data_IF_904815147250
#
_entry.id   IF_904815147250
#
_cell.length_a   1.000
_cell.length_b   1.000
_cell.length_c   1.000
_cell.angle_alpha   90.00
_cell.angle_beta   90.00
_cell.angle_gamma   90.00
#
_symmetry.space_group_name_H-M   'P 1'
#
loop_
_entity.id
_entity.type
_entity.pdbx_description
1 polymer ?
#
# COMPACT_ATOMS: atom_id res chain seq x y z
N UNK A 1 38.35 18.75 -24.70
CA UNK A 1 37.50 18.57 -24.29
C UNK A 1 35.97 17.75 -24.38
N UNK A 2 36.51 16.67 -24.14
CA UNK A 2 35.49 15.13 -23.76
C UNK A 2 34.56 15.12 -23.25
N UNK A 3 33.17 15.35 -23.53
CA UNK A 3 32.29 15.16 -22.59
C UNK A 3 32.68 13.47 -22.38
N UNK A 4 32.01 13.83 -21.01
CA UNK A 4 32.15 11.97 -20.05
C UNK A 4 30.62 11.89 -20.86
N UNK A 5 30.79 10.22 -20.97
CA UNK A 5 30.22 9.08 -21.87
C UNK A 5 28.97 9.12 -20.32
N UNK A 6 27.60 9.44 -20.51
CA UNK A 6 26.64 8.75 -19.45
C UNK A 6 26.57 7.31 -19.42
N UNK A 7 27.08 6.95 -18.24
CA UNK A 7 27.11 5.75 -17.92
C UNK A 7 25.44 5.14 -17.53
N UNK A 8 24.71 4.53 -19.15
CA UNK A 8 23.89 3.93 -19.06
C UNK A 8 24.13 2.99 -18.09
N UNK A 9 23.47 2.97 -17.26
CA UNK A 9 23.53 1.57 -16.13
C UNK A 9 22.09 0.64 -16.61
N UNK A 10 22.55 0.11 -17.77
CA UNK A 10 21.86 -0.83 -18.28
C UNK A 10 21.37 -1.99 -17.06
N UNK A 11 20.11 -2.06 -16.55
CA UNK A 11 19.18 -2.49 -15.93
C UNK A 11 19.23 -4.06 -17.14
N UNK A 12 20.10 -4.70 -16.63
CA UNK A 12 20.14 -6.38 -16.87
C UNK A 12 18.61 -6.79 -17.02
N UNK A 13 17.58 -6.58 -18.26
CA UNK A 13 16.70 -7.26 -18.17
C UNK A 13 16.38 -8.53 -18.42
N UNK A 14 16.56 -9.22 -17.13
CA UNK A 14 16.19 -10.17 -16.58
C UNK A 14 14.72 -9.16 -16.53
N UNK A 15 13.82 -9.62 -17.83
CA UNK A 15 12.62 -9.23 -17.47
C UNK A 15 12.03 -10.65 -16.73
N UNK A 16 11.72 -10.48 -15.66
CA UNK A 16 11.69 -11.73 -14.81
C UNK A 16 10.19 -12.14 -15.17
N UNK A 17 10.32 -13.62 -15.85
CA UNK A 17 9.31 -14.19 -16.45
C UNK A 17 8.33 -14.07 -16.35
N UNK A 18 7.39 -13.52 -17.13
CA UNK A 18 5.81 -12.95 -17.64
C UNK A 18 5.19 -14.01 -16.28
N UNK A 19 4.54 -14.47 -14.93
CA UNK A 19 4.19 -15.15 -14.65
C UNK A 19 2.72 -15.53 -15.23
N UNK A 20 2.63 -16.13 -16.03
CA UNK A 20 1.12 -16.37 -16.50
C UNK A 20 0.71 -17.37 -16.32
N UNK A 21 -0.77 -17.03 -15.75
CA UNK A 21 -1.83 -17.98 -14.84
C UNK A 21 -3.10 -17.50 -14.73
N UNK A 22 -2.83 -16.36 -14.27
CA UNK A 22 -3.93 -15.31 -13.99
C UNK A 22 -4.81 -14.93 -14.73
N UNK A 23 -6.40 -15.31 -15.05
CA UNK A 23 -6.83 -15.01 -16.44
C UNK A 23 -7.87 -13.50 -16.00
N UNK A 24 -7.45 -12.68 -15.41
CA UNK A 24 -7.96 -11.38 -15.08
C UNK A 24 -6.82 -10.25 -14.09
N UNK A 25 -6.92 -9.32 -13.83
CA UNK A 25 -6.23 -8.19 -13.18
C UNK A 25 -5.80 -8.90 -11.85
N UNK A 26 -4.76 -8.21 -11.66
CA UNK A 26 -3.85 -8.07 -10.69
C UNK A 26 -4.16 -7.22 -9.75
N UNK A 27 -4.47 -7.16 -8.38
CA UNK A 27 -4.89 -6.24 -7.84
C UNK A 27 -4.27 -6.22 -6.18
N UNK A 28 -3.32 -7.36 -5.95
CA UNK A 28 -2.30 -7.48 -4.75
C UNK A 28 -1.20 -8.22 -5.40
N UNK A 29 0.03 -8.02 -5.05
CA UNK A 29 1.22 -8.50 -5.23
C UNK A 29 2.03 -8.50 -3.92
N UNK A 30 2.80 -9.55 -3.32
CA UNK A 30 3.52 -9.69 -2.21
C UNK A 30 5.03 -10.38 -2.54
N UNK A 31 6.09 -9.99 -2.03
CA UNK A 31 7.37 -10.70 -1.63
C UNK A 31 7.25 -11.40 -0.40
N UNK A 32 7.82 -13.04 -0.31
CA UNK A 32 8.07 -13.43 0.78
C UNK A 32 9.21 -12.79 1.63
N UNK A 33 9.53 -13.01 2.66
CA UNK A 33 10.54 -12.05 3.29
C UNK A 33 11.46 -11.88 3.09
N UNK A 34 12.32 -13.56 2.52
CA UNK A 34 12.79 -14.53 2.22
C UNK A 34 13.42 -14.12 0.70
N UNK A 35 13.05 -13.44 0.12
CA UNK A 35 12.84 -12.87 -1.78
C UNK A 35 12.72 -14.13 -2.51
N UNK A 36 12.69 -15.36 -2.06
CA UNK A 36 12.32 -16.77 -2.82
C UNK A 36 11.22 -16.69 -3.55
N UNK A 37 9.81 -16.30 -3.20
CA UNK A 37 8.25 -16.45 -3.28
C UNK A 37 7.57 -15.12 -3.66
N UNK A 38 6.58 -15.15 -4.66
CA UNK A 38 5.93 -14.09 -4.22
C UNK A 38 4.56 -14.51 -4.47
N UNK A 39 3.49 -13.42 -3.64
CA UNK A 39 2.45 -13.93 -3.50
C UNK A 39 1.40 -13.33 -4.85
N UNK A 40 0.42 -13.35 -5.28
CA UNK A 40 -0.39 -12.32 -6.38
C UNK A 40 -2.04 -12.75 -5.85
N UNK A 41 -2.68 -11.73 -5.82
CA UNK A 41 -3.93 -11.90 -5.70
C UNK A 41 -4.90 -11.47 -7.21
N UNK A 42 -5.85 -12.02 -7.59
CA UNK A 42 -6.21 -11.27 -8.86
C UNK A 42 -7.90 -11.05 -9.13
N UNK A 43 -8.82 -10.44 -9.97
CA UNK A 43 -9.84 -10.31 -10.06
C UNK A 43 -10.36 -11.77 -10.54
N UNK A 44 -9.73 -12.64 -11.17
CA UNK A 44 -10.02 -14.12 -11.29
C UNK A 44 -10.33 -14.74 -10.13
N UNK A 45 -10.45 -14.59 -8.61
CA UNK A 45 -10.72 -14.94 -7.36
C UNK A 45 -9.89 -15.96 -6.83
N UNK A 46 -8.52 -15.68 -7.68
CA UNK A 46 -7.37 -16.68 -7.06
C UNK A 46 -6.34 -15.70 -6.68
N UNK A 47 -5.56 -16.65 -5.78
CA UNK A 47 -4.52 -16.32 -4.97
C UNK A 47 -3.33 -17.25 -5.28
N UNK A 48 -1.87 -16.91 -5.50
CA UNK A 48 -1.18 -17.67 -6.23
C UNK A 48 0.24 -17.33 -5.42
N UNK A 49 1.02 -18.79 -5.49
CA UNK A 49 2.18 -18.18 -4.90
C UNK A 49 3.50 -19.06 -5.91
N UNK A 50 4.42 -18.18 -6.09
CA UNK A 50 5.38 -18.71 -7.51
C UNK A 50 6.80 -18.25 -6.73
N UNK A 51 7.46 -19.23 -7.14
CA UNK A 51 8.67 -19.45 -7.31
C UNK A 51 9.76 -18.07 -7.79
N UNK A 52 9.98 -17.06 -7.57
CA UNK A 52 10.27 -15.89 -7.75
C UNK A 52 11.67 -15.84 -8.92
N UNK A 53 12.26 -16.74 -8.65
CA UNK A 53 13.44 -17.20 -9.62
C UNK A 53 13.47 -17.95 -10.53
N UNK A 54 12.24 -18.88 -10.53
CA UNK A 54 12.22 -19.41 -12.29
C UNK A 54 10.59 -18.87 -12.56
N UNK A 55 10.05 -18.08 -11.89
CA UNK A 55 8.25 -17.59 -12.29
C UNK A 55 7.76 -18.35 -12.45
N UNK A 56 7.48 -20.00 -11.75
CA UNK A 56 6.62 -21.13 -12.08
C UNK A 56 6.15 -21.15 -10.89
N UNK A 57 4.37 -21.40 -11.29
CA UNK A 57 3.90 -21.24 -10.03
C UNK A 57 3.93 -22.49 -8.95
N UNK A 58 3.60 -21.88 -7.69
CA UNK A 58 3.88 -23.12 -6.45
C UNK A 58 3.14 -23.70 -6.29
N UNK A 59 1.96 -23.32 -6.01
CA UNK A 59 0.50 -23.51 -5.96
C UNK A 59 -0.22 -22.58 -5.58
N UNK A 60 -1.93 -22.33 -6.03
CA UNK A 60 -2.86 -21.91 -6.04
C UNK A 60 -3.62 -21.87 -4.45
N UNK A 61 -4.05 -21.06 -3.75
CA UNK A 61 -4.61 -20.93 -2.83
C UNK A 61 -6.52 -21.44 -3.33
N UNK A 62 -7.34 -22.08 -2.49
CA UNK A 62 -8.33 -22.46 -2.77
C UNK A 62 -9.08 -21.60 -2.03
N UNK A 63 -9.41 -20.10 -2.43
CA UNK A 63 -10.28 -19.08 -2.01
C UNK A 63 -11.66 -19.33 -2.46
N UNK A 64 -12.44 -18.11 -2.12
CA UNK A 64 -13.80 -17.77 -2.55
C UNK A 64 -13.54 -17.63 -3.89
N UNK A 65 -14.62 -17.56 -4.37
CA UNK A 65 -15.11 -17.83 -6.16
C UNK A 65 -15.14 -15.96 -6.14
N UNK A 66 -14.72 -15.17 -5.58
CA UNK A 66 -14.78 -14.05 -5.84
C UNK A 66 -13.73 -13.05 -5.95
N UNK A 67 -13.42 -11.76 -6.53
CA UNK A 67 -12.43 -11.39 -6.37
C UNK A 67 -11.24 -10.79 -5.37
N UNK A 68 -9.64 -11.06 -5.17
CA UNK A 68 -8.96 -11.30 -4.18
C UNK A 68 -8.43 -9.49 -4.39
N UNK A 69 -8.73 -8.68 -3.51
CA UNK A 69 -8.55 -7.45 -3.59
C UNK A 69 -7.39 -6.55 -2.74
N UNK A 70 -6.50 -7.45 -2.12
CA UNK A 70 -5.27 -7.68 -1.21
C UNK A 70 -4.63 -8.89 -1.18
N UNK A 71 -3.51 -8.61 -0.93
CA UNK A 71 -2.62 -9.80 -0.72
C UNK A 71 -1.29 -9.76 0.43
N UNK A 72 -0.88 -10.15 1.25
CA UNK A 72 0.34 -10.04 1.98
C UNK A 72 0.98 -11.35 2.64
N UNK A 73 2.49 -11.25 2.66
CA UNK A 73 3.46 -12.03 3.69
C UNK A 73 3.26 -11.71 4.97
N UNK A 74 3.11 -12.84 6.03
CA UNK A 74 3.37 -12.18 7.43
C UNK A 74 4.95 -12.21 7.07
N UNK A 75 5.59 -11.18 8.06
CA UNK A 75 6.56 -11.23 8.22
C UNK A 75 7.91 -12.50 8.53
N UNK A 76 7.35 -13.03 9.55
CA UNK A 76 7.90 -14.31 9.63
C UNK A 76 7.93 -15.77 8.24
N UNK A 77 7.53 -15.20 7.55
CA UNK A 77 7.21 -15.95 6.17
C UNK A 77 6.36 -17.82 6.01
N UNK A 78 5.96 -17.22 7.20
CA UNK A 78 5.14 -18.76 7.26
C UNK A 78 3.35 -18.85 7.17
N UNK A 79 2.81 -17.35 6.92
CA UNK A 79 1.89 -17.40 6.78
C UNK A 79 1.26 -16.34 5.30
N UNK A 80 0.28 -16.49 4.58
CA UNK A 80 -0.56 -15.44 3.58
C UNK A 80 -1.65 -15.02 4.45
N UNK A 81 -1.93 -13.95 4.06
CA UNK A 81 -3.37 -13.59 3.94
C UNK A 81 -4.03 -12.47 2.61
N UNK A 82 -4.99 -13.05 2.62
CA UNK A 82 -5.86 -12.41 1.18
C UNK A 82 -7.25 -12.34 1.96
N UNK A 83 -7.76 -10.83 1.53
CA UNK A 83 -8.69 -10.33 1.00
C UNK A 83 -9.94 -10.53 -0.09
N UNK A 84 -10.57 -10.70 0.20
CA UNK A 84 -12.01 -10.81 -1.56
C UNK A 84 -12.86 -10.01 -0.89
N UNK A 85 -13.76 -10.04 -2.19
CA UNK A 85 -14.63 -9.02 -2.11
C UNK A 85 -16.02 -9.68 -1.44
N UNK A 86 -15.78 -10.81 -0.86
CA UNK A 86 -16.81 -11.79 -0.95
C UNK A 86 -16.82 -11.09 0.89
N UNK A 87 -16.26 -10.36 1.21
CA UNK A 87 -15.91 -9.57 2.68
C UNK A 87 -15.11 -10.51 3.55
N UNK A 88 -14.62 -11.63 3.14
CA UNK A 88 -13.69 -12.59 3.82
C UNK A 88 -11.83 -11.49 3.78
N UNK A 89 -11.36 -11.74 4.48
CA UNK A 89 -10.02 -12.29 4.97
C UNK A 89 -9.75 -13.36 5.35
N UNK A 90 -8.36 -14.16 4.99
CA UNK A 90 -8.16 -15.62 4.71
C UNK A 90 -6.55 -15.64 5.59
N UNK A 91 -6.37 -16.23 6.66
CA UNK A 91 -4.99 -16.79 6.96
C UNK A 91 -4.82 -18.05 5.98
N UNK A 92 -3.69 -18.30 5.50
CA UNK A 92 -3.00 -19.56 4.94
C UNK A 92 -1.75 -19.83 5.54
N UNK A 93 -1.68 -21.00 5.61
CA UNK A 93 -0.39 -21.74 5.66
C UNK A 93 0.80 -21.54 4.36
N UNK A 94 1.84 -20.61 4.19
CA UNK A 94 2.39 -20.35 3.60
C UNK A 94 3.66 -21.34 2.92
N UNK A 95 3.27 -22.83 3.35
CA UNK A 95 4.13 -23.78 3.05
C UNK A 95 3.07 -24.68 2.02
N UNK A 96 2.13 -25.10 2.70
CA UNK A 96 0.97 -26.23 2.13
C UNK A 96 -0.12 -25.60 1.48
N UNK A 97 -0.49 -23.90 1.38
CA UNK A 97 -1.50 -23.31 0.72
C UNK A 97 -2.81 -23.72 1.95
N UNK A 98 -2.80 -24.51 2.73
CA UNK A 98 -3.86 -25.26 3.98
C UNK A 98 -4.57 -23.55 4.40
N UNK A 99 -6.04 -23.22 4.52
CA UNK A 99 -6.81 -22.75 4.88
C UNK A 99 -6.75 -22.64 6.59
N UNK A 100 -6.00 -21.61 7.62
CA UNK A 100 -5.69 -21.83 8.83
C UNK A 100 -6.84 -20.80 9.78
N UNK A 101 -7.26 -20.15 9.15
CA UNK A 101 -8.59 -19.01 9.77
C UNK A 101 -9.20 -17.92 9.09
N UNK A 102 -10.29 -17.79 8.77
CA UNK A 102 -10.92 -16.69 8.21
C UNK A 102 -11.58 -15.78 9.34
N UNK A 103 -11.43 -14.41 8.78
CA UNK A 103 -11.67 -13.14 10.10
C UNK A 103 -12.81 -12.38 9.17
N UNK A 104 -13.56 -12.11 10.00
CA UNK A 104 -14.53 -10.63 9.58
C UNK A 104 -16.16 -11.43 8.98
N UNK A 105 -16.34 -12.22 8.95
CA UNK A 105 -17.29 -12.83 8.70
C UNK A 105 -18.73 -12.57 9.91
N UNK A 106 -19.31 -11.53 8.61
CA UNK A 106 -20.57 -10.94 9.71
C UNK A 106 -20.62 -9.48 9.76
N UNK A 107 -21.63 -8.62 9.47
CA UNK A 107 -21.29 -7.59 9.50
C UNK A 107 -21.01 -6.76 8.20
N UNK A 108 -20.78 -5.35 8.27
CA UNK A 108 -19.86 -4.23 7.45
C UNK A 108 -18.34 -5.01 6.81
N UNK A 109 -19.25 -5.10 5.71
CA UNK A 109 -17.41 -5.64 4.87
C UNK A 109 -16.32 -5.74 5.27
N UNK A 110 -15.19 -6.27 5.00
CA UNK A 110 -13.77 -6.11 4.76
C UNK A 110 -13.56 -5.08 3.51
N UNK A 111 -13.00 -3.88 3.67
CA UNK A 111 -12.99 -2.80 2.75
C UNK A 111 -11.90 -2.83 1.73
N UNK A 112 -11.10 -4.24 1.94
CA UNK A 112 -10.05 -4.58 0.56
C UNK A 112 -8.62 -4.73 1.17
N UNK A 113 -8.37 -3.77 2.19
CA UNK A 113 -7.05 -3.32 2.51
C UNK A 113 -6.57 -4.61 4.05
N UNK A 114 -5.27 -4.79 3.92
CA UNK A 114 -5.00 -5.75 4.75
C UNK A 114 -3.61 -5.50 5.01
N UNK A 115 -3.17 -5.38 6.23
CA UNK A 115 -1.74 -5.56 6.54
C UNK A 115 -1.11 -6.58 8.12
N UNK A 116 -0.34 -7.10 7.70
CA UNK A 116 0.76 -8.00 9.27
C UNK A 116 1.10 -6.80 9.98
N UNK A 117 1.26 -7.02 11.39
CA UNK A 117 1.98 -6.86 12.40
C UNK A 117 3.21 -6.76 11.65
N UNK A 118 4.48 -6.36 12.35
CA UNK A 118 5.89 -6.79 11.77
C UNK A 118 6.38 -7.74 12.99
N UNK A 119 5.68 -8.28 14.20
CA UNK A 119 5.78 -9.33 14.55
C UNK A 119 5.45 -10.37 14.04
N UNK A 120 4.62 -10.39 12.95
CA UNK A 120 3.49 -11.24 12.74
C UNK A 120 2.22 -11.82 13.91
N UNK A 121 1.65 -11.12 14.86
CA UNK A 121 1.19 -11.77 16.21
C UNK A 121 -0.28 -11.40 15.49
N UNK A 122 -0.52 -10.32 14.97
CA UNK A 122 -1.44 -9.40 14.69
C UNK A 122 -1.66 -9.13 13.32
N UNK A 123 -3.12 -8.90 12.65
CA UNK A 123 -4.14 -8.17 11.70
C UNK A 123 -4.57 -7.03 11.01
N UNK A 124 -4.13 -6.30 10.88
CA UNK A 124 -4.96 -5.20 10.57
C UNK A 124 -5.83 -5.42 8.95
N UNK A 125 -7.12 -4.44 9.36
CA UNK A 125 -7.96 -4.75 7.98
C UNK A 125 -8.27 -3.50 7.90
N UNK A 126 -9.16 -3.34 6.99
CA UNK A 126 -10.17 -1.40 6.61
C UNK A 126 -11.38 -2.52 6.52
N UNK A 127 -12.50 -1.80 6.97
CA UNK A 127 -14.01 -2.18 6.67
C UNK A 127 -14.66 -1.17 6.00
N UNK A 128 -16.09 -0.97 5.44
CA UNK A 128 -16.95 -0.26 4.40
C UNK A 128 -17.44 0.51 5.85
N UNK A 129 -17.39 0.19 7.53
CA UNK A 129 -18.29 1.31 8.22
C UNK A 129 -17.05 2.32 8.40
N UNK A 130 -15.76 2.29 7.61
CA UNK A 130 -14.90 3.61 8.13
C UNK A 130 -14.45 3.14 9.16
N UNK A 131 -14.71 2.28 9.91
CA UNK A 131 -13.10 1.21 11.07
C UNK A 131 -12.02 0.93 10.51
N UNK A 132 -11.45 0.68 11.22
CA UNK A 132 -10.34 -0.29 10.93
C UNK A 132 -10.09 -1.09 12.54
N UNK A 133 -9.86 -2.89 11.93
CA UNK A 133 -9.92 -3.74 13.13
C UNK A 133 -8.71 -4.43 13.35
N UNK A 134 -7.86 -4.26 14.29
CA UNK A 134 -6.58 -5.12 14.61
C UNK A 134 -7.17 -6.14 15.66
N UNK A 135 -6.77 -7.59 14.96
CA UNK A 135 -7.36 -8.80 15.31
C UNK A 135 -5.56 -9.81 15.60
N UNK A 136 -6.30 -10.84 16.58
CA UNK A 136 -5.25 -11.76 16.96
C UNK A 136 -4.57 -12.58 16.04
N UNK A 137 -3.57 -12.68 15.43
CA UNK A 137 -3.79 -13.61 14.25
C UNK A 137 -3.59 -15.09 14.49
N UNK A 138 -3.50 -15.35 15.91
CA UNK A 138 -3.68 -17.15 16.40
C UNK A 138 -5.24 -17.14 16.84
N UNK A 139 -5.85 -16.58 17.16
CA UNK A 139 -7.76 -16.93 17.63
C UNK A 139 -8.59 -16.46 16.70
N UNK A 140 -8.12 -15.28 15.48
CA UNK A 140 -9.34 -14.69 14.83
C UNK A 140 -9.79 -13.72 15.81
N UNK A 141 -9.54 -13.38 17.08
CA UNK A 141 -10.36 -12.49 17.86
C UNK A 141 -10.32 -10.85 17.53
N UNK A 142 -10.83 -10.13 17.77
CA UNK A 142 -10.70 -8.50 17.33
C UNK A 142 -9.85 -8.17 18.85
N UNK A 143 -8.92 -7.38 18.76
CA UNK A 143 -8.60 -6.59 19.89
C UNK A 143 -8.78 -5.20 20.14
N UNK A 144 -8.59 -4.49 18.76
CA UNK A 144 -9.37 -3.33 18.83
C UNK A 144 -9.99 -3.11 17.61
N UNK A 145 -11.04 -1.81 18.15
CA UNK A 145 -11.40 -1.32 16.59
C UNK A 145 -10.81 0.29 16.39
N UNK A 146 -10.52 0.72 15.20
CA UNK A 146 -10.42 2.19 15.22
C UNK A 146 -11.14 2.99 14.37
N UNK A 147 -12.03 3.29 15.23
CA UNK A 147 -13.21 4.39 14.69
C UNK A 147 -13.13 5.51 14.47
N UNK A 148 -13.20 6.58 13.45
CA UNK A 148 -13.50 7.98 13.51
C UNK A 148 -13.09 8.80 11.96
N UNK A 149 -12.58 8.18 11.07
CA UNK A 149 -12.85 8.46 9.86
C UNK A 149 -13.85 8.39 9.14
N UNK A 150 -15.09 9.15 8.70
CA UNK A 150 -16.27 9.71 7.89
C UNK A 150 -16.95 8.45 6.87
N UNK A 151 -15.13 8.70 5.96
CA UNK A 151 -15.49 7.86 4.78
C UNK A 151 -14.87 6.43 4.63
N UNK A 152 -14.85 5.95 3.96
CA UNK A 152 -14.56 4.71 3.59
C UNK A 152 -12.92 4.32 3.95
N UNK A 153 -11.92 3.45 4.34
CA UNK A 153 -10.62 3.14 4.33
C UNK A 153 -10.62 2.52 2.69
N UNK A 154 -9.20 3.42 2.47
CA UNK A 154 -8.40 2.82 1.07
C UNK A 154 -7.26 2.67 1.42
N UNK A 155 -6.16 2.36 2.83
CA UNK A 155 -5.33 1.92 3.01
C UNK A 155 -4.97 1.71 4.38
N UNK A 156 -4.28 0.30 4.45
CA UNK A 156 -3.69 0.63 6.08
C UNK A 156 -2.84 0.02 6.03
N UNK A 157 -1.57 0.32 7.07
CA UNK A 157 -0.64 -0.12 7.06
C UNK A 157 0.20 0.51 8.75
N UNK A 158 0.86 -1.22 9.26
CA UNK A 158 1.73 -0.85 10.42
C UNK A 158 2.57 0.26 10.53
N UNK A 159 3.41 0.44 11.32
CA UNK A 159 4.58 0.94 11.68
C UNK A 159 5.70 -0.25 12.02
N UNK A 160 6.92 -0.10 11.31
CA UNK A 160 7.39 -1.17 11.53
C UNK A 160 8.18 -1.71 12.86
N UNK A 161 7.97 -0.44 13.66
CA UNK A 161 7.97 -0.62 15.18
C UNK A 161 7.28 -1.60 15.94
N UNK A 162 6.13 -1.65 15.05
CA UNK A 162 4.93 -2.45 15.53
C UNK A 162 3.98 -1.69 16.69
N UNK A 163 4.39 -0.11 16.90
CA UNK A 163 3.80 0.40 18.52
C UNK A 163 2.33 1.17 17.71
N UNK A 164 2.96 1.69 16.10
CA UNK A 164 1.48 2.61 15.65
C UNK A 164 0.66 1.64 14.55
N UNK A 165 -0.07 1.72 14.00
CA UNK A 165 -0.72 2.06 12.49
C UNK A 165 -1.29 3.16 12.53
N UNK A 166 -1.29 3.28 10.66
CA UNK A 166 -1.72 4.41 9.99
C UNK A 166 -3.05 3.83 8.79
N UNK A 167 -3.71 4.78 8.76
CA UNK A 167 -4.88 4.28 7.65
C UNK A 167 -5.18 5.68 7.02
N UNK A 168 -5.90 5.14 5.85
CA UNK A 168 -6.06 6.61 4.56
C UNK A 168 -7.28 6.23 4.63
N UNK A 169 -8.42 7.44 4.07
CA UNK A 169 -9.55 7.23 3.66
C UNK A 169 -10.19 8.50 2.45
N UNK A 170 -11.35 7.84 1.78
CA UNK A 170 -11.46 9.10 1.11
C UNK A 170 -12.44 10.03 1.88
N UNK A 171 -12.48 10.21 2.91
CA UNK A 171 -12.34 11.62 3.75
C UNK A 171 -11.29 12.59 3.95
N UNK A 172 -10.34 12.16 2.76
CA UNK A 172 -9.12 13.35 2.46
C UNK A 172 -7.87 12.93 3.47
N UNK A 173 -8.25 12.41 5.28
CA UNK A 173 -7.07 12.20 5.87
C UNK A 173 -6.37 11.00 6.21
N UNK A 174 -5.07 11.38 6.27
CA UNK A 174 -4.73 10.11 7.08
C UNK A 174 -4.48 9.92 8.17
N UNK A 175 -4.98 9.13 9.51
CA UNK A 175 -4.66 9.31 11.07
C UNK A 175 -3.66 7.94 11.43
N UNK A 176 -2.99 8.51 12.33
CA UNK A 176 -2.19 7.35 13.20
C UNK A 176 -2.53 7.19 14.30
N UNK A 177 -2.55 5.47 14.74
CA UNK A 177 -3.33 5.37 15.56
C UNK A 177 -2.28 4.67 16.70
N UNK A 178 -2.42 4.39 18.28
CA UNK A 178 -1.41 3.68 19.34
C UNK A 178 -2.32 2.54 19.23
N UNK A 179 -1.48 1.28 18.74
CA UNK A 179 -1.95 -0.09 18.62
C UNK A 179 -2.24 -0.70 19.92
N UNK A 180 -1.77 0.13 20.91
CA UNK A 180 -2.19 -0.78 22.65
C UNK A 180 -3.61 0.30 23.20
N UNK A 181 -3.75 1.23 23.19
CA UNK A 181 -4.94 2.44 23.62
C UNK A 181 -5.96 2.04 22.63
N UNK A 182 -5.94 2.39 21.03
CA UNK A 182 -6.86 2.60 19.90
C UNK A 182 -7.01 4.19 19.87
N UNK A 183 -6.18 4.65 20.48
CA UNK A 183 -6.43 6.22 20.27
C UNK A 183 -5.72 6.60 19.49
N UNK A 184 -6.64 7.93 18.49
CA UNK A 184 -5.66 8.99 17.44
C UNK A 184 -4.91 9.55 18.03
N UNK A 185 -3.67 9.42 17.25
CA UNK A 185 -2.48 10.14 18.11
C UNK A 185 -1.82 11.25 16.93
N UNK A 186 -2.58 11.17 15.74
CA UNK A 186 -1.73 12.08 14.83
C UNK A 186 -3.47 12.32 13.27
N UNK A 187 -3.62 13.44 13.33
CA UNK A 187 -4.44 13.24 11.94
C UNK A 187 -3.72 14.51 10.72
N UNK A 188 -3.11 13.80 9.45
CA UNK A 188 -2.74 14.94 8.76
C UNK A 188 -4.02 14.80 7.38
N UNK A 189 -3.64 15.97 6.74
CA UNK A 189 -5.37 16.64 6.05
C UNK A 189 -6.56 16.99 6.72
N UNK A 190 -7.71 17.18 6.03
CA UNK A 190 -7.89 16.88 4.44
C UNK A 190 -7.05 17.71 3.53
N UNK A 191 -6.49 17.76 2.94
CA UNK A 191 -5.97 18.23 1.56
C UNK A 191 -7.03 19.35 1.11
N UNK A 192 -6.97 20.43 1.19
CA UNK A 192 -8.48 20.48 0.35
C UNK A 192 -7.49 20.93 -1.14
N UNK A 193 -8.48 20.99 -2.34
CA UNK A 193 -8.10 21.26 -3.99
C UNK A 193 -8.14 23.01 -4.21
N UNK A 194 -6.61 22.98 -3.95
CA UNK A 194 -6.75 24.62 -4.22
C UNK A 194 -6.85 24.39 -6.05
N UNK A 195 -7.75 24.54 -7.09
CA UNK A 195 -7.44 24.55 -7.61
C UNK A 195 -6.74 25.61 -8.63
N UNK A 196 -6.12 25.52 -10.34
CA UNK A 196 -5.90 26.75 -10.99
C UNK A 196 -6.65 27.49 -11.31
N UNK A 197 -6.77 29.04 -10.22
CA UNK A 197 -7.21 29.79 -10.35
C UNK A 197 -8.44 30.21 -9.11
N UNK A 198 -7.75 29.54 -8.32
CA UNK A 198 -8.41 29.56 -6.63
C UNK A 198 -8.39 31.15 -6.38
N UNK A 199 -9.34 31.94 -6.05
CA UNK A 199 -8.55 33.39 -5.25
C UNK A 199 -8.10 33.14 -3.69
N UNK A 200 -7.49 34.09 -3.86
CA UNK A 200 -6.71 33.58 -2.39
C UNK A 200 -7.68 35.23 -1.49
N UNK A 201 -8.04 34.82 -0.48
CA UNK A 201 -8.50 36.01 0.28
C UNK A 201 -7.56 36.47 1.41
N UNK A 202 -8.33 37.61 1.81
CA UNK A 202 -7.38 38.79 3.03
C UNK A 202 -6.24 38.49 3.61
N UNK A 203 -6.72 37.10 4.21
CA UNK A 203 -6.14 36.34 4.94
C UNK A 203 -4.79 35.21 4.50
N UNK A 204 -5.10 35.07 3.51
CA UNK A 204 -3.85 34.16 2.81
C UNK A 204 -4.53 32.90 2.34
N UNK A 205 -6.19 32.46 2.56
CA UNK A 205 -6.86 31.22 2.30
C UNK A 205 -7.68 31.54 1.62
N UNK A 206 -7.68 30.36 0.83
CA UNK A 206 -8.15 29.76 -0.66
C UNK A 206 -9.88 30.48 0.02
N UNK A 207 -10.11 31.16 -1.23
CA UNK A 207 -11.66 31.76 -0.74
C UNK A 207 -12.52 30.36 -1.88
N UNK A 208 -12.27 29.54 -2.43
CA UNK A 208 -13.14 28.23 -2.99
C UNK A 208 -11.94 27.26 -2.90
N UNK A 209 -12.85 26.41 -1.75
CA UNK A 209 -12.66 25.06 -1.17
C UNK A 209 -12.90 23.66 -2.39
N UNK A 210 -11.83 23.63 -3.54
CA UNK A 210 -12.65 22.35 -3.97
C UNK A 210 -12.85 20.91 -3.12
N UNK A 211 -13.51 19.91 -4.06
CA UNK A 211 -13.91 18.96 -2.43
C UNK A 211 -12.27 18.46 -2.65
N UNK A 212 -12.96 17.94 -1.12
CA UNK A 212 -11.97 16.92 -0.94
C UNK A 212 -10.92 15.61 -1.59
N UNK A 213 -9.51 16.06 -1.72
CA UNK A 213 -8.87 15.03 -2.65
C UNK A 213 -9.15 13.68 -1.19
N UNK A 214 -9.53 12.61 -2.36
CA UNK A 214 -9.36 11.41 -1.31
C UNK A 214 -8.13 10.90 -1.25
N UNK A 215 -7.23 9.89 -0.09
CA UNK A 215 -6.27 9.18 -0.09
C UNK A 215 -6.32 8.07 -0.69
N UNK A 216 -5.59 7.70 -2.01
CA UNK A 216 -5.50 6.47 -2.92
C UNK A 216 -4.65 5.43 -1.63
N UNK A 217 -3.18 6.31 -1.16
CA UNK A 217 -1.89 4.74 -0.70
C UNK A 217 -1.81 5.81 0.75
N UNK A 218 -1.05 4.49 1.27
CA UNK A 218 -0.10 5.17 2.67
C UNK A 218 0.86 4.11 2.67
N UNK A 219 2.33 4.65 2.91
CA UNK A 219 2.88 4.10 3.52
C UNK A 219 4.07 4.59 4.72
N UNK A 220 4.66 3.45 5.78
CA UNK A 220 5.56 4.11 6.56
C UNK A 220 6.68 3.78 6.21
N UNK A 221 7.62 4.97 6.90
CA UNK A 221 9.02 4.69 6.33
C UNK A 221 10.18 3.76 7.38
N UNK A 222 10.84 2.89 6.75
CA UNK A 222 11.61 1.57 7.66
C UNK A 222 11.75 2.26 8.82
N UNK A 223 12.01 3.00 9.15
CA UNK A 223 12.72 3.99 10.71
C UNK A 223 11.36 4.45 11.43
N UNK A 224 9.86 4.10 11.34
CA UNK A 224 8.71 4.01 11.76
C UNK A 224 8.60 5.88 12.00
N UNK A 225 9.60 7.08 11.13
CA UNK A 225 9.58 8.54 11.73
C UNK A 225 8.75 8.94 11.07
N UNK A 226 8.02 8.42 9.46
CA UNK A 226 7.18 9.24 8.49
C UNK A 226 6.59 8.61 8.18
N UNK A 227 5.66 9.12 7.64
CA UNK A 227 4.14 8.55 6.42
C UNK A 227 4.14 9.29 4.74
N UNK A 228 4.26 8.17 4.16
CA UNK A 228 3.82 8.96 3.07
C UNK A 228 2.81 8.37 2.16
N UNK A 229 1.84 9.27 1.74
CA UNK A 229 0.38 9.63 1.36
C UNK A 229 0.19 9.72 0.00
N UNK A 230 -0.47 9.14 -0.80
CA UNK A 230 -0.49 9.48 -2.42
C UNK A 230 -2.31 10.03 -1.65
N UNK A 231 -2.56 10.84 -3.23
CA UNK A 231 -3.92 11.46 -3.06
C UNK A 231 -4.41 11.23 -4.72
N UNK A 232 -5.64 11.20 -5.07
CA UNK A 232 -6.26 11.38 -6.16
C UNK A 232 -6.08 12.14 -7.39
N UNK A 233 -5.55 13.63 -7.24
CA UNK A 233 -5.14 14.23 -7.52
C UNK A 233 -3.98 15.29 -7.29
N UNK A 234 -3.58 15.05 -6.29
CA UNK A 234 -2.26 16.25 -6.03
C UNK A 234 -1.06 15.01 -5.66
N UNK A 235 0.39 15.60 -6.07
CA UNK A 235 1.08 15.03 -5.45
C UNK A 235 1.64 14.14 -4.36
N UNK A 236 2.10 13.20 -4.49
CA UNK A 236 2.13 12.34 -2.96
C UNK A 236 3.27 13.30 -1.81
N UNK A 237 2.97 13.04 -0.71
CA UNK A 237 2.95 13.70 0.88
C UNK A 237 4.40 12.47 1.82
N UNK A 238 5.32 13.57 2.11
CA UNK A 238 5.84 12.85 3.19
C UNK A 238 5.66 13.61 4.51
N UNK A 239 5.44 13.05 5.13
CA UNK A 239 4.81 13.70 6.75
C UNK A 239 5.93 13.15 7.87
N UNK A 240 6.26 14.16 8.60
CA UNK A 240 6.67 13.38 9.89
C UNK A 240 5.86 12.85 10.81
N UNK A 241 6.16 11.53 11.15
CA UNK A 241 4.70 11.08 12.22
C UNK A 241 4.33 11.35 13.96
N UNK A 242 5.39 12.12 14.05
CA UNK A 242 5.27 12.59 15.49
C UNK A 242 4.85 14.19 15.49
N UNK A 243 4.87 14.84 14.50
CA UNK A 243 4.32 16.51 14.98
C UNK A 243 3.05 16.70 13.67
N UNK A 244 2.95 15.81 12.64
CA UNK A 244 1.92 15.84 11.23
C UNK A 244 2.78 16.93 10.30
N UNK A 245 3.73 17.52 10.92
CA UNK A 245 4.51 18.41 9.45
C UNK A 245 4.61 17.45 8.39
N UNK A 246 4.52 18.27 7.53
CA UNK A 246 5.08 18.51 5.78
C UNK A 246 6.32 18.29 5.20
N UNK A 247 7.04 17.33 5.49
CA UNK A 247 8.49 17.02 5.45
C UNK A 247 9.10 17.26 3.53
N UNK A 248 7.84 16.70 3.15
CA UNK A 248 8.50 16.46 1.49
C UNK A 248 7.48 16.84 0.68
N UNK A 249 7.27 17.54 -0.52
CA UNK A 249 6.48 16.54 -1.89
C UNK A 249 7.33 16.21 -2.97
N UNK A 250 6.91 14.85 -3.13
CA UNK A 250 7.23 14.27 -4.28
C UNK A 250 7.17 15.27 -5.83
N UNK A 251 7.77 15.95 -6.41
CA UNK A 251 7.58 16.74 -7.66
C UNK A 251 7.91 16.07 -8.94
N UNK A 252 6.86 15.74 -9.55
CA UNK A 252 6.85 15.06 -10.96
C UNK A 252 7.40 16.15 -12.23
N UNK A 253 7.28 16.13 -13.26
CA UNK A 253 7.42 17.06 -14.14
C UNK A 253 5.91 16.80 -14.80
N UNK A 254 5.37 16.17 -14.35
CA UNK A 254 3.11 15.98 -14.78
C UNK A 254 2.53 15.69 -13.47
N UNK A 255 1.42 16.35 -13.20
CA UNK A 255 0.91 16.05 -12.12
C UNK A 255 -0.04 14.85 -12.49
N UNK A 256 0.39 13.60 -11.85
CA UNK A 256 0.08 12.41 -11.34
C UNK A 256 -0.93 11.79 -10.60
N UNK A 257 -2.02 11.55 -10.45
CA UNK A 257 -2.74 10.63 -9.83
C UNK A 257 -1.97 8.95 -9.75
N UNK A 258 -1.63 9.07 -7.98
CA UNK A 258 -1.13 8.08 -7.70
C UNK A 258 -2.20 7.18 -6.81
N UNK A 259 -2.00 5.84 -6.97
CA UNK A 259 -2.96 4.97 -6.04
C UNK A 259 -2.08 4.00 -5.22
N UNK A 260 -0.88 3.66 -5.57
CA UNK A 260 -0.01 3.18 -5.12
C UNK A 260 1.59 3.63 -4.67
N UNK A 261 1.67 3.83 -2.92
CA UNK A 261 3.21 4.02 -2.81
C UNK A 261 3.67 3.34 -1.70
N UNK A 262 5.20 3.05 -1.89
CA UNK A 262 5.72 2.32 -0.65
C UNK A 262 7.35 3.10 -0.64
N UNK A 263 7.58 2.85 0.34
CA UNK A 263 9.17 2.85 1.06
C UNK A 263 10.26 1.83 0.61
N UNK A 264 11.30 1.98 0.11
CA UNK A 264 12.21 0.86 0.00
C UNK A 264 12.58 0.46 1.24
N UNK A 265 12.95 -1.01 1.64
CA UNK A 265 13.14 -1.45 2.87
C UNK A 265 14.56 -1.04 3.53
N UNK A 266 15.55 -0.57 2.71
CA UNK A 266 16.34 0.36 3.06
C UNK A 266 16.52 2.43 3.68
N UNK A 267 14.96 2.55 3.48
CA UNK A 267 14.88 3.33 3.53
C UNK A 267 15.11 4.87 2.49
N UNK A 268 15.94 4.03 1.69
CA UNK A 268 16.63 5.51 0.70
C UNK A 268 15.80 5.70 -0.63
N UNK A 269 14.71 5.13 -1.09
CA UNK A 269 13.74 5.12 -2.04
C UNK A 269 12.19 4.97 -1.94
N UNK A 270 11.65 5.78 -2.54
CA UNK A 270 10.29 5.28 -2.98
C UNK A 270 9.87 4.93 -4.19
N UNK A 271 8.41 4.54 -4.61
CA UNK A 271 8.07 4.06 -5.25
C UNK A 271 6.90 4.15 -5.50
N UNK A 272 6.25 4.87 -6.46
CA UNK A 272 4.44 5.08 -7.15
C UNK A 272 4.12 4.59 -8.52
N UNK A 273 3.02 4.19 -8.55
CA UNK A 273 2.38 3.95 -10.03
C UNK A 273 2.47 5.80 -10.60
N UNK A 274 1.76 5.62 -11.62
CA UNK A 274 0.83 6.69 -12.38
C UNK A 274 -0.40 6.09 -12.69
N UNK A 275 -1.32 7.13 -12.70
CA UNK A 275 -2.72 6.79 -13.10
C UNK A 275 -3.28 6.29 -14.68
N UNK A 276 -1.54 6.37 -15.11
CA UNK A 276 -1.85 5.79 -17.08
C UNK A 276 -1.49 4.49 -16.18
N UNK A 277 -1.04 4.05 -15.67
CA UNK A 277 -1.02 2.99 -15.06
C UNK A 277 -0.24 1.98 -15.52
N UNK A 278 0.73 2.87 -16.41
CA UNK A 278 1.60 1.97 -17.45
C UNK A 278 2.95 2.42 -16.84
N UNK A 279 3.39 3.12 -16.01
CA UNK A 279 4.47 3.27 -15.21
C UNK A 279 4.59 3.74 -13.86
N UNK A 280 5.86 2.79 -13.76
CA UNK A 280 6.11 3.27 -11.70
C UNK A 280 7.12 4.19 -12.02
N UNK A 281 7.26 4.89 -10.82
CA UNK A 281 8.43 5.79 -11.09
C UNK A 281 8.97 5.65 -9.32
N UNK A 282 10.55 5.77 -9.35
CA UNK A 282 11.34 5.38 -8.00
C UNK A 282 11.83 6.90 -7.88
N UNK A 283 11.75 7.43 -6.89
CA UNK A 283 11.91 8.62 -6.09
C UNK A 283 12.95 8.57 -4.95
N UNK A 284 14.21 9.78 -4.81
CA UNK A 284 15.05 9.81 -3.64
C UNK A 284 14.39 10.04 -2.76
N UNK A 285 13.76 9.66 -1.50
CA UNK A 285 13.69 9.28 -0.40
C UNK A 285 13.74 10.88 0.52
N UNK A 286 14.97 11.42 0.20
CA UNK A 286 15.62 12.57 1.11
C UNK A 286 15.46 14.04 -0.07
N UNK A 287 15.03 13.57 -0.85
CA UNK A 287 15.20 15.15 -2.00
C UNK A 287 13.87 14.86 -2.59
N UNK A 288 12.97 14.08 -3.04
CA UNK A 288 11.92 13.96 -3.63
C UNK A 288 11.94 13.79 -5.06
N UNK A 289 13.33 13.95 -5.69
CA UNK A 289 13.82 13.81 -6.74
C UNK A 289 13.40 12.37 -7.82
N UNK A 290 12.74 12.74 -8.59
CA UNK A 290 12.51 11.31 -9.47
C UNK A 290 14.21 10.85 -10.25
N UNK A 291 13.92 9.42 -9.54
CA UNK A 291 15.28 8.83 -9.91
C UNK A 291 15.46 7.75 -11.38
N UNK A 292 14.18 7.35 -11.61
CA UNK A 292 14.05 6.30 -12.54
C UNK A 292 12.51 6.32 -12.58
N UNK A 293 11.73 6.12 -14.00
CA UNK A 293 10.93 5.73 -14.19
C UNK A 293 10.18 4.10 -15.07
N UNK A 294 9.82 3.03 -14.55
CA UNK A 294 9.95 2.02 -15.23
C UNK A 294 8.62 1.71 -16.14
N UNK A 295 8.78 1.66 -17.12
CA UNK A 295 7.82 1.37 -18.56
C UNK A 295 7.69 0.26 -19.04
N UNK A 296 6.70 0.04 -19.55
CA UNK A 296 6.86 -1.46 -20.56
C UNK A 296 5.07 -2.29 -20.33
N UNK A 297 4.53 -1.73 -19.08
CA UNK A 297 3.19 -2.14 -19.32
C UNK A 297 2.01 -1.14 -19.95
N UNK A 298 1.34 -2.30 -20.65
CA UNK A 298 0.47 -1.73 -21.83
C UNK A 298 -1.29 -1.17 -21.42
N UNK A 299 -1.37 -1.88 -19.98
CA UNK A 299 -2.10 -2.00 -19.36
C UNK A 299 -1.85 -1.56 -18.27
N UNK A 300 -3.18 -0.43 -16.82
CA UNK A 300 -2.94 -0.62 -15.34
C UNK A 300 -2.27 -1.53 -14.79
N UNK A 301 -1.06 -0.95 -14.16
CA UNK A 301 0.03 -1.58 -13.01
C UNK A 301 -1.05 -1.39 -12.10
N UNK A 302 -1.66 -2.11 -11.06
CA UNK A 302 -2.02 -1.92 -9.61
C UNK A 302 -1.92 -2.19 -8.53
N UNK A 303 -0.69 -2.99 -8.58
CA UNK A 303 0.05 -2.97 -7.34
C UNK A 303 1.89 -3.15 -7.52
N UNK A 304 2.31 -2.74 -6.75
CA UNK A 304 3.80 -2.67 -6.90
C UNK A 304 4.50 -2.85 -5.19
N UNK A 305 5.32 -3.71 -5.11
CA UNK A 305 6.06 -4.26 -4.50
C UNK A 305 7.66 -4.60 -4.30
N UNK A 306 8.38 -3.83 -3.25
CA UNK A 306 9.93 -3.93 -3.14
C UNK A 306 10.35 -5.50 -2.87
N UNK A 307 11.20 -5.37 -3.47
CA UNK A 307 12.31 -6.94 -3.02
C UNK A 307 12.96 -6.85 -1.86
N UNK A 308 12.71 -7.69 -0.78
CA UNK A 308 13.60 -7.31 0.33
C UNK A 308 15.28 -6.90 0.28
N UNK A 309 15.44 -7.07 -0.40
CA UNK A 309 17.33 -6.94 -0.65
C UNK A 309 17.48 -5.26 -1.68
N UNK A 310 15.98 -5.17 -1.51
CA UNK A 310 16.40 -3.71 -2.66
C UNK A 310 16.96 -2.40 -2.37
#
# INVERSE_FOLDING_TARGET
MTVPSETSTTIDPREVSLYAGHFDALWGVAWSPDGTRLLSGSHDGTARVWDANRGTELFALAGPSLSISAVAWSPDGTRLLTAAEDHSVRVWDATTGADLLTLGVGGSGVGGAVAWSPDSTRILTSFDDASARIWDASSGQVVRTLSGHTEHLTAVSWSPDGTRVATASDDGTARVWDVTTGTELLRVGPMAFVGRGATMGPDGRPTHVGPIEPMTGLSWSPDSRRIITAFDSAEPRVWDAATGEEVLSLHGRERRWVSVVSWSPDGSRIITDDISGTTAHIWDAATGEELLSLRGHNQWACALAWSPDS
#
